data_IF_136224046568
#
_entry.id   IF_136224046568
#
_cell.length_a   1.000
_cell.length_b   1.000
_cell.length_c   1.000
_cell.angle_alpha   90.00
_cell.angle_beta   90.00
_cell.angle_gamma   90.00
#
_symmetry.space_group_name_H-M   'P 1'
#
loop_
_entity.id
_entity.type
_entity.pdbx_description
1 polymer ?
#
# COMPACT_ATOMS: atom_id res chain seq x y z
N UNK A 1 9.79 33.15 -8.42
CA UNK A 1 9.15 32.06 -9.28
C UNK A 1 8.37 31.28 -8.38
N UNK A 2 6.86 30.77 -8.78
CA UNK A 2 6.13 29.82 -8.40
C UNK A 2 7.48 28.49 -7.70
N UNK A 3 6.68 28.02 -6.79
CA UNK A 3 7.35 26.79 -6.82
C UNK A 3 7.03 25.55 -7.45
N UNK A 4 7.28 24.90 -8.14
CA UNK A 4 6.49 24.04 -9.30
C UNK A 4 6.05 22.60 -7.88
N UNK A 5 4.53 22.16 -8.46
CA UNK A 5 4.20 21.22 -7.20
C UNK A 5 4.25 20.01 -8.00
N UNK A 6 5.35 19.29 -7.49
CA UNK A 6 5.20 17.90 -7.79
C UNK A 6 4.48 16.72 -6.41
N UNK A 7 4.59 15.49 -7.49
CA UNK A 7 3.69 14.72 -6.79
C UNK A 7 4.75 13.61 -7.16
N UNK A 8 4.74 12.36 -5.72
CA UNK A 8 5.14 11.16 -5.75
C UNK A 8 3.65 10.71 -5.58
N UNK A 9 4.15 9.41 -6.63
CA UNK A 9 3.17 8.51 -6.65
C UNK A 9 3.65 6.97 -6.27
N UNK A 10 3.81 6.24 -5.69
CA UNK A 10 3.82 4.78 -5.09
C UNK A 10 3.36 3.71 -5.77
N UNK A 11 4.46 3.28 -6.71
CA UNK A 11 3.84 2.01 -7.17
C UNK A 11 4.19 0.23 -6.98
N UNK A 12 3.53 -0.33 -6.18
CA UNK A 12 3.79 -1.59 -5.42
C UNK A 12 4.20 -2.80 -6.78
N UNK A 13 5.15 -3.71 -6.10
CA UNK A 13 5.71 -4.29 -6.98
C UNK A 13 4.76 -5.87 -7.61
N UNK A 14 3.54 -5.74 -6.70
CA UNK A 14 2.42 -6.19 -7.14
C UNK A 14 1.58 -5.50 -8.38
N UNK A 15 1.67 -4.16 -9.08
CA UNK A 15 0.93 -3.30 -9.59
C UNK A 15 1.27 -3.74 -10.97
N UNK A 16 0.14 -4.27 -11.91
CA UNK A 16 0.65 -4.65 -13.19
C UNK A 16 1.09 -3.72 -14.61
N UNK A 17 1.19 -2.51 -13.85
CA UNK A 17 2.27 -1.54 -13.99
C UNK A 17 4.17 -2.47 -14.10
N UNK A 18 3.96 -2.97 -13.70
CA UNK A 18 5.51 -4.01 -13.55
C UNK A 18 5.14 -5.24 -14.04
N UNK A 19 6.10 -5.50 -14.91
CA UNK A 19 6.19 -7.11 -15.68
C UNK A 19 7.51 -7.34 -15.17
N UNK A 20 7.77 -8.88 -14.19
CA UNK A 20 9.05 -9.42 -13.71
C UNK A 20 9.10 -10.52 -14.82
N UNK A 21 10.29 -10.98 -15.34
CA UNK A 21 10.74 -11.82 -16.45
C UNK A 21 12.43 -12.55 -15.25
N UNK A 22 11.81 -13.96 -15.61
CA UNK A 22 12.87 -14.78 -15.05
C UNK A 22 12.91 -15.40 -13.28
N UNK A 23 14.03 -15.60 -13.04
CA UNK A 23 13.51 -15.72 -11.60
C UNK A 23 13.71 -14.96 -10.59
N UNK A 24 12.31 -14.64 -10.19
CA UNK A 24 11.71 -14.38 -8.90
C UNK A 24 11.34 -14.71 -7.66
N UNK A 25 11.41 -14.59 -6.64
CA UNK A 25 11.01 -15.56 -5.35
C UNK A 25 10.18 -13.76 -4.64
N UNK A 26 9.00 -14.24 -4.35
CA UNK A 26 8.16 -13.56 -3.37
C UNK A 26 8.57 -13.51 -2.11
N UNK A 27 9.17 -12.72 -1.49
CA UNK A 27 9.33 -12.77 0.03
C UNK A 27 8.10 -12.46 0.87
N UNK A 28 7.97 -12.44 2.04
CA UNK A 28 6.93 -11.83 3.34
C UNK A 28 8.12 -11.38 4.26
N UNK A 29 7.31 -10.38 4.41
CA UNK A 29 8.75 -9.46 5.67
C UNK A 29 8.16 -8.18 6.15
N UNK A 30 9.59 -7.11 6.10
CA UNK A 30 8.99 -6.17 6.73
C UNK A 30 8.85 -4.87 5.96
N UNK A 31 8.59 -4.80 4.52
CA UNK A 31 8.23 -4.03 3.17
C UNK A 31 7.38 -3.88 3.60
N UNK A 32 7.00 -2.57 2.29
CA UNK A 32 5.95 -1.68 1.41
C UNK A 32 5.09 -3.06 1.53
N UNK A 33 3.12 -2.78 1.80
CA UNK A 33 2.43 -4.07 2.13
C UNK A 33 2.78 -5.61 2.45
N UNK A 34 3.85 -5.58 3.23
CA UNK A 34 4.32 -6.69 4.04
C UNK A 34 4.91 -7.72 2.83
N UNK A 35 5.30 -7.15 1.62
CA UNK A 35 6.05 -8.66 0.78
C UNK A 35 7.23 -7.35 -0.12
N UNK A 36 7.84 -8.36 -1.01
CA UNK A 36 8.37 -7.70 -2.20
C UNK A 36 9.35 -9.10 -3.10
N UNK A 37 9.34 -8.57 -4.63
CA UNK A 37 10.24 -9.62 -5.15
C UNK A 37 11.67 -9.62 -5.31
N UNK A 38 12.31 -10.68 -4.79
CA UNK A 38 13.74 -10.47 -4.57
C UNK A 38 14.29 -12.09 -6.01
N UNK A 39 15.05 -11.95 -6.63
CA UNK A 39 15.80 -12.43 -7.70
C UNK A 39 16.80 -12.06 -8.42
N UNK A 40 17.55 -12.82 -9.88
CA UNK A 40 18.33 -12.62 -10.76
C UNK A 40 17.79 -12.81 -11.94
N UNK A 41 16.28 -11.80 -11.87
CA UNK A 41 15.49 -11.73 -13.38
C UNK A 41 15.47 -10.10 -13.61
N UNK A 42 14.76 -10.01 -15.03
CA UNK A 42 14.99 -8.68 -15.51
C UNK A 42 13.35 -8.18 -15.15
N UNK A 43 13.29 -6.79 -14.92
CA UNK A 43 11.79 -6.41 -15.01
C UNK A 43 11.56 -5.14 -15.58
N UNK A 44 10.81 -4.73 -15.76
CA UNK A 44 9.72 -3.80 -17.09
C UNK A 44 9.13 -2.89 -16.18
N UNK A 45 8.68 -1.41 -15.84
CA UNK A 45 8.23 -1.05 -15.57
C UNK A 45 7.58 0.37 -16.22
N UNK A 46 5.79 0.56 -16.79
CA UNK A 46 5.19 1.55 -16.89
C UNK A 46 4.97 2.47 -16.90
N UNK A 47 5.48 3.86 -16.76
CA UNK A 47 5.09 4.54 -15.87
C UNK A 47 4.42 5.91 -16.48
N UNK A 48 3.84 6.67 -15.88
CA UNK A 48 3.36 8.36 -16.28
C UNK A 48 4.15 9.45 -15.57
N UNK A 49 5.09 9.93 -15.46
CA UNK A 49 5.51 10.94 -15.00
C UNK A 49 6.62 11.71 -15.77
N UNK A 50 7.85 12.25 -14.19
CA UNK A 50 9.08 12.74 -15.10
C UNK A 50 10.36 12.39 -14.84
N UNK A 51 10.01 11.24 -13.98
CA UNK A 51 11.24 10.43 -13.13
C UNK A 51 10.46 9.45 -12.50
N UNK A 52 11.49 7.98 -12.16
CA UNK A 52 11.46 7.15 -11.15
C UNK A 52 12.18 6.51 -10.65
N UNK A 53 12.18 6.46 -9.50
CA UNK A 53 12.86 5.53 -8.39
C UNK A 53 12.84 4.04 -7.92
N UNK A 54 13.27 3.48 -7.66
CA UNK A 54 13.60 1.88 -7.09
C UNK A 54 14.28 1.57 -5.81
N UNK A 55 13.04 1.14 -5.38
CA UNK A 55 13.20 0.88 -3.27
C UNK A 55 13.36 -0.27 -3.02
N UNK A 56 14.21 -0.84 -2.45
CA UNK A 56 14.88 -2.34 -2.01
C UNK A 56 15.65 -2.48 -1.35
N UNK A 57 16.17 -3.66 -1.23
CA UNK A 57 17.42 -4.51 -0.55
C UNK A 57 18.24 -4.49 -1.99
N UNK A 58 19.52 -3.55 -1.63
CA UNK A 58 20.72 -4.12 -3.08
C UNK A 58 21.24 -5.58 -2.91
N UNK A 59 22.19 -5.30 -4.06
CA UNK A 59 22.30 -6.88 -3.68
C UNK A 59 23.64 -6.97 -2.61
N UNK A 60 23.84 -8.54 -2.29
CA UNK A 60 25.21 -8.61 -1.41
C UNK A 60 26.36 -8.42 -1.85
N UNK A 61 27.45 -7.27 -1.12
CA UNK A 61 29.26 -7.63 -1.47
C UNK A 61 29.50 -8.37 -0.68
N UNK A 62 30.93 -8.85 -1.32
CA UNK A 62 32.00 -9.10 -0.29
C UNK A 62 32.99 -9.10 -1.25
N UNK A 63 34.50 -9.63 -0.57
CA UNK A 63 35.91 -9.54 -1.42
C UNK A 63 36.05 -10.57 -2.60
N UNK A 64 35.00 -11.55 -2.78
CA UNK A 64 34.55 -12.49 -3.97
C UNK A 64 33.65 -11.30 -4.84
N UNK A 65 32.71 -11.01 -4.54
CA UNK A 65 31.85 -9.83 -5.10
C UNK A 65 31.85 -8.80 -4.90
N UNK A 66 33.07 -8.05 -5.63
CA UNK A 66 33.03 -5.98 -6.01
C UNK A 66 31.70 -5.74 -6.33
N UNK A 67 31.51 -4.31 -5.91
CA UNK A 67 30.36 -3.89 -6.59
C UNK A 67 29.75 -3.85 -7.69
N UNK A 68 28.32 -4.79 -7.56
CA UNK A 68 27.33 -5.22 -8.71
C UNK A 68 26.70 -3.89 -9.39
N UNK A 69 26.46 -4.11 -10.43
CA UNK A 69 25.46 -3.34 -11.69
C UNK A 69 24.76 -4.17 -11.84
N UNK A 70 23.44 -3.57 -11.99
CA UNK A 70 22.96 -3.69 -13.32
C UNK A 70 22.54 -2.80 -14.61
N UNK A 71 21.73 -3.14 -15.33
CA UNK A 71 22.06 -2.67 -16.76
C UNK A 71 20.48 -1.57 -16.95
N UNK A 72 20.27 -0.66 -17.73
CA UNK A 72 19.18 0.39 -17.92
C UNK A 72 19.06 0.50 -19.25
N UNK A 73 18.00 0.24 -19.77
CA UNK A 73 17.06 0.82 -20.95
C UNK A 73 15.85 1.77 -20.56
N UNK A 74 15.78 2.89 -21.18
CA UNK A 74 14.71 3.90 -21.14
C UNK A 74 14.07 4.34 -22.37
N UNK A 75 12.52 3.81 -22.65
CA UNK A 75 12.15 4.11 -24.01
C UNK A 75 12.43 3.15 -25.11
N UNK A 76 13.05 2.06 -24.85
CA UNK A 76 13.78 1.56 -26.09
C UNK A 76 14.90 2.11 -26.84
N UNK A 77 15.77 3.21 -25.65
CA UNK A 77 16.81 3.81 -25.57
C UNK A 77 18.38 3.03 -25.74
N UNK A 78 19.67 3.18 -26.22
CA UNK A 78 20.64 3.07 -25.78
C UNK A 78 20.82 2.33 -24.10
N UNK A 79 21.40 0.63 -23.90
CA UNK A 79 21.57 0.45 -22.95
C UNK A 79 22.83 0.96 -21.97
N UNK A 80 22.87 1.26 -20.75
CA UNK A 80 23.99 1.22 -19.74
C UNK A 80 23.80 1.10 -18.41
N UNK A 81 25.19 0.83 -18.09
CA UNK A 81 25.00 -0.12 -17.18
C UNK A 81 25.56 1.21 -15.38
N UNK A 82 24.71 0.24 -14.59
CA UNK A 82 24.76 1.00 -13.54
C UNK A 82 24.98 0.98 -12.04
N UNK A 83 26.03 1.23 -11.72
CA UNK A 83 26.41 0.20 -10.00
C UNK A 83 25.40 0.63 -8.92
N UNK A 84 25.15 -0.51 -8.05
CA UNK A 84 24.16 -0.19 -7.21
C UNK A 84 24.80 0.76 -5.99
N UNK A 85 24.02 1.43 -5.22
CA UNK A 85 24.61 2.12 -4.20
C UNK A 85 25.26 1.20 -3.02
N UNK A 86 26.67 1.89 -2.21
CA UNK A 86 26.47 1.19 -0.83
C UNK A 86 25.19 1.74 0.01
N UNK A 87 24.80 0.52 0.68
CA UNK A 87 23.73 1.05 1.39
C UNK A 87 23.59 1.51 2.57
N UNK A 88 24.98 1.43 3.34
CA UNK A 88 26.03 2.61 4.21
C UNK A 88 27.18 3.09 3.87
N UNK A 89 27.14 3.64 2.91
CA UNK A 89 28.64 4.70 2.34
C UNK A 89 29.44 5.20 3.40
N UNK A 90 29.05 5.92 5.21
CA UNK A 90 29.48 5.82 5.89
C UNK A 90 30.29 4.22 6.39
N UNK A 91 30.16 2.82 6.53
CA UNK A 91 30.44 1.72 7.14
C UNK A 91 30.32 0.77 5.73
N UNK A 92 31.72 0.73 5.39
CA UNK A 92 31.75 -0.76 4.40
C UNK A 92 31.62 -1.81 4.79
N UNK A 93 31.20 -2.21 6.19
CA UNK A 93 30.64 -3.81 6.45
C UNK A 93 29.16 -3.96 6.42
N UNK A 94 28.28 -2.94 5.93
CA UNK A 94 27.47 -2.92 5.76
C UNK A 94 27.06 -3.23 4.19
N UNK A 95 27.31 -4.65 3.74
CA UNK A 95 27.70 -5.21 2.34
C UNK A 95 26.07 -5.25 1.57
N UNK A 96 25.11 -5.37 2.12
CA UNK A 96 23.63 -5.03 2.00
C UNK A 96 22.89 -4.32 2.91
N UNK A 97 21.77 -3.68 2.30
CA UNK A 97 20.78 -3.21 2.56
C UNK A 97 19.63 -2.04 1.79
N UNK A 98 18.53 -2.20 2.76
CA UNK A 98 17.52 -1.26 1.98
C UNK A 98 17.82 0.62 1.74
N UNK A 99 17.43 0.53 0.26
CA UNK A 99 17.31 2.01 0.16
C UNK A 99 16.82 2.64 -1.69
N UNK A 100 16.88 3.56 -1.75
CA UNK A 100 16.78 4.13 -3.15
C UNK A 100 17.76 3.50 -3.75
N UNK A 101 17.82 2.41 -4.61
CA UNK A 101 18.85 2.25 -5.48
C UNK A 101 19.14 2.23 -6.85
N UNK A 102 17.77 2.85 -7.24
CA UNK A 102 18.16 3.35 -8.85
C UNK A 102 17.34 4.62 -8.68
N UNK A 103 17.52 5.82 -9.78
CA UNK A 103 16.66 6.66 -9.88
C UNK A 103 17.10 7.19 -12.10
N UNK A 104 16.23 7.67 -12.34
CA UNK A 104 16.51 7.72 -13.90
C UNK A 104 16.90 9.79 -13.60
N UNK A 105 17.33 9.65 -14.94
CA UNK A 105 17.27 11.44 -15.36
C UNK A 105 15.71 12.05 -15.33
N UNK A 106 16.18 13.15 -15.00
CA UNK A 106 14.46 13.68 -15.43
C UNK A 106 14.58 13.68 -16.68
N UNK A 107 13.38 12.99 -17.17
CA UNK A 107 12.86 12.56 -18.81
C UNK A 107 11.96 13.82 -19.28
N UNK A 108 11.72 13.81 -20.53
CA UNK A 108 10.93 14.46 -20.85
C UNK A 108 9.68 14.42 -21.35
N UNK A 109 9.09 15.40 -21.21
CA UNK A 109 7.33 14.85 -21.22
C UNK A 109 6.81 14.42 -22.83
N UNK A 110 6.52 13.99 -23.63
CA UNK A 110 6.33 12.85 -24.69
C UNK A 110 4.57 12.99 -25.47
N UNK A 111 4.53 14.22 -25.40
CA UNK A 111 2.92 14.48 -26.16
C UNK A 111 2.57 13.42 -26.76
N UNK A 112 1.93 12.41 -27.14
CA UNK A 112 0.60 13.24 -26.57
C UNK A 112 0.55 11.84 -25.11
N UNK A 113 1.38 11.34 -24.58
CA UNK A 113 1.37 10.47 -23.42
C UNK A 113 2.85 10.53 -22.86
N UNK A 114 2.90 11.38 -21.41
CA UNK A 114 4.07 10.98 -20.58
C UNK A 114 4.11 9.76 -20.18
N UNK A 115 4.31 8.49 -20.68
CA UNK A 115 4.31 6.88 -20.33
C UNK A 115 5.67 7.06 -20.87
N UNK A 116 6.49 6.32 -19.74
CA UNK A 116 7.96 6.05 -20.04
C UNK A 116 8.14 4.34 -19.87
N UNK A 117 8.47 3.71 -20.38
CA UNK A 117 8.78 2.33 -20.26
C UNK A 117 10.43 2.38 -19.93
N UNK A 118 10.63 2.28 -18.90
CA UNK A 118 12.20 1.69 -17.89
C UNK A 118 12.24 0.46 -17.64
N UNK A 119 13.43 -0.45 -18.92
CA UNK A 119 13.84 -2.32 -18.68
C UNK A 119 14.91 -1.97 -17.61
N UNK A 120 14.99 -2.89 -16.67
CA UNK A 120 15.98 -3.12 -15.91
C UNK A 120 16.16 -4.58 -15.93
N UNK A 121 17.52 -5.02 -16.30
CA UNK A 121 18.05 -6.31 -16.59
C UNK A 121 19.44 -6.43 -16.01
N UNK A 122 20.23 -7.62 -16.31
CA UNK A 122 21.24 -8.31 -15.65
C UNK A 122 21.13 -8.05 -14.19
N UNK A 123 20.14 -7.79 -13.23
CA UNK A 123 19.76 -7.85 -11.96
C UNK A 123 20.70 -9.25 -11.42
N UNK A 124 21.10 -9.45 -10.43
CA UNK A 124 21.55 -10.38 -9.38
C UNK A 124 21.74 -10.17 -8.14
N UNK A 125 20.59 -11.04 -7.15
CA UNK A 125 19.99 -11.20 -6.13
C UNK A 125 19.70 -9.49 -5.38
N UNK A 126 19.19 -8.82 -6.25
CA UNK A 126 18.28 -7.10 -5.87
C UNK A 126 16.91 -7.76 -5.35
N UNK A 127 16.52 -6.66 -4.49
CA UNK A 127 14.99 -6.83 -4.11
C UNK A 127 14.62 -5.80 -4.70
N UNK A 128 13.41 -5.71 -5.43
CA UNK A 128 12.22 -4.47 -5.53
C UNK A 128 11.16 -4.59 -4.38
N UNK A 129 10.98 -3.56 -3.50
CA UNK A 129 9.76 -3.12 -2.69
C UNK A 129 8.72 -2.60 -3.64
N UNK A 130 9.19 -1.07 -3.65
CA UNK A 130 8.05 -0.46 -4.86
C UNK A 130 9.45 0.85 -5.41
N UNK A 131 8.65 1.73 -6.31
CA UNK A 131 8.90 2.54 -7.35
C UNK A 131 8.56 3.80 -6.47
N UNK A 132 9.05 5.05 -6.62
CA UNK A 132 8.59 6.07 -6.69
C UNK A 132 8.58 7.05 -7.99
N UNK A 133 7.44 7.12 -8.53
CA UNK A 133 7.59 8.11 -9.37
C UNK A 133 6.92 9.70 -9.66
N UNK A 134 8.01 10.28 -10.21
CA UNK A 134 7.45 11.47 -9.75
C UNK A 134 6.74 11.99 -11.19
N UNK A 135 6.15 13.12 -10.26
CA UNK A 135 5.23 13.95 -11.67
C UNK A 135 4.89 15.46 -11.32
N UNK A 136 5.78 15.99 -12.06
CA UNK A 136 6.03 17.49 -12.84
C UNK A 136 5.04 18.29 -13.23
N UNK A 137 4.19 17.65 -14.12
CA UNK A 137 2.98 18.29 -15.12
C UNK A 137 1.64 18.13 -14.58
N UNK A 138 0.91 19.24 -14.35
CA UNK A 138 -0.19 19.28 -13.66
C UNK A 138 -1.37 17.98 -15.00
N UNK A 139 -1.01 17.71 -16.07
CA UNK A 139 -1.83 17.22 -16.74
C UNK A 139 -2.32 15.96 -16.94
N UNK A 140 -1.09 15.21 -16.28
CA UNK A 140 -0.94 13.89 -16.09
C UNK A 140 -1.78 13.23 -15.10
N UNK A 141 -2.55 12.11 -16.02
CA UNK A 141 -3.33 10.70 -14.84
C UNK A 141 -2.96 10.39 -14.49
N UNK A 142 -3.37 10.25 -13.26
CA UNK A 142 -3.03 9.60 -11.60
C UNK A 142 -4.34 8.53 -11.70
N UNK A 143 -4.11 7.48 -11.62
CA UNK A 143 -4.69 6.16 -11.20
C UNK A 143 -5.64 6.42 -10.36
N UNK A 144 -6.97 5.54 -10.13
CA UNK A 144 -7.67 5.33 -9.05
C UNK A 144 -6.95 4.15 -7.80
N UNK A 145 -5.84 3.39 -8.12
CA UNK A 145 -5.64 2.33 -7.69
C UNK A 145 -4.07 2.83 -7.31
N UNK A 146 -3.78 3.36 -7.91
CA UNK A 146 -2.01 4.19 -7.45
C UNK A 146 -2.09 5.35 -6.15
N UNK A 147 -1.40 5.21 -5.28
CA UNK A 147 -1.07 5.84 -3.92
C UNK A 147 -0.30 7.43 -4.43
N UNK A 148 -0.82 8.47 -3.61
CA UNK A 148 0.47 9.51 -3.30
C UNK A 148 1.23 9.30 -2.27
N UNK A 149 2.59 9.65 -2.44
CA UNK A 149 3.33 9.55 -1.46
C UNK A 149 3.62 10.90 -0.78
N UNK A 150 4.00 11.49 0.44
CA UNK A 150 4.17 12.38 0.84
C UNK A 150 5.49 12.23 2.12
N UNK A 151 6.57 12.66 1.80
CA UNK A 151 7.82 12.80 2.38
C UNK A 151 7.49 13.23 3.79
N UNK A 152 8.23 12.86 4.77
CA UNK A 152 8.64 13.86 5.72
C UNK A 152 9.15 14.99 6.21
N UNK A 153 9.67 15.19 5.20
CA UNK A 153 10.36 17.09 4.78
C UNK A 153 9.05 17.78 4.17
N UNK A 154 8.00 17.15 3.83
CA UNK A 154 6.98 17.79 2.73
C UNK A 154 6.21 18.89 3.39
N UNK A 155 6.02 20.37 2.66
CA UNK A 155 5.83 21.25 3.34
C UNK A 155 4.37 21.07 3.74
N UNK A 156 3.60 20.21 3.20
CA UNK A 156 2.64 20.49 3.33
C UNK A 156 1.57 19.65 5.05
N UNK A 157 2.98 18.53 5.69
CA UNK A 157 2.91 18.37 6.85
C UNK A 157 3.73 18.83 8.03
N UNK A 158 2.66 19.16 8.82
CA UNK A 158 2.56 20.33 9.84
C UNK A 158 3.02 19.52 11.80
N UNK A 159 4.13 19.31 11.83
CA UNK A 159 5.13 19.33 13.07
C UNK A 159 4.71 20.13 14.17
N UNK A 160 4.63 19.54 15.12
CA UNK A 160 3.75 20.86 16.62
C UNK A 160 4.85 20.10 17.66
N UNK A 161 5.50 20.74 18.34
CA UNK A 161 6.12 20.37 19.60
C UNK A 161 8.01 20.01 19.50
N UNK A 162 8.70 19.11 19.94
CA UNK A 162 9.89 18.79 19.97
C UNK A 162 10.25 17.97 18.69
N UNK A 163 9.55 17.74 17.87
CA UNK A 163 9.79 16.98 16.43
C UNK A 163 11.25 17.25 16.01
N UNK A 164 11.69 16.59 15.59
CA UNK A 164 13.14 16.79 15.12
C UNK A 164 13.54 15.77 13.56
N UNK A 165 13.62 17.03 12.60
CA UNK A 165 14.18 15.89 11.46
C UNK A 165 15.44 16.02 11.41
N UNK A 166 15.56 14.85 10.64
CA UNK A 166 17.08 13.86 10.75
C UNK A 166 17.11 13.71 9.15
N UNK A 167 18.49 13.87 8.69
CA UNK A 167 18.87 13.69 7.65
C UNK A 167 20.17 12.67 7.36
N UNK A 168 20.28 11.97 6.41
CA UNK A 168 21.08 10.35 6.04
C UNK A 168 20.68 9.74 7.74
N UNK A 169 19.98 9.49 7.81
CA UNK A 169 19.26 8.44 9.03
C UNK A 169 19.77 7.11 8.85
N UNK A 170 21.10 6.58 8.99
CA UNK A 170 21.68 5.61 8.68
C UNK A 170 20.93 4.37 9.80
N UNK A 171 20.16 3.25 9.71
CA UNK A 171 20.10 2.82 10.38
C UNK A 171 20.86 1.10 10.20
N UNK A 172 21.73 0.91 11.22
CA UNK A 172 22.88 0.11 10.76
C UNK A 172 22.39 -1.76 11.16
N UNK A 173 23.13 -2.48 10.37
CA UNK A 173 22.63 -3.57 9.97
C UNK A 173 22.64 -4.65 11.58
N UNK A 174 21.50 -5.34 11.47
CA UNK A 174 21.06 -6.09 12.48
C UNK A 174 20.72 -7.52 12.18
N UNK A 175 21.50 -8.54 11.82
CA UNK A 175 21.75 -9.67 11.33
C UNK A 175 20.17 -9.67 12.17
N UNK A 176 19.28 -10.92 11.57
CA UNK A 176 19.37 -11.38 9.95
C UNK A 176 18.97 -10.15 9.11
N UNK A 177 18.85 -8.99 9.31
CA UNK A 177 18.15 -7.83 8.33
C UNK A 177 19.35 -7.00 8.07
N UNK A 178 19.62 -6.35 6.64
CA UNK A 178 20.62 -5.84 6.45
C UNK A 178 20.47 -4.02 7.01
N UNK A 179 21.27 -3.45 7.05
CA UNK A 179 21.29 -1.59 7.08
C UNK A 179 20.09 -1.22 6.05
N UNK A 180 20.32 0.05 6.15
CA UNK A 180 20.28 0.94 4.94
C UNK A 180 19.58 2.36 5.33
N UNK A 181 18.66 2.95 4.43
CA UNK A 181 18.03 4.58 5.04
C UNK A 181 16.86 4.42 4.65
N UNK A 182 16.17 5.61 4.99
CA UNK A 182 14.59 5.73 5.13
C UNK A 182 14.42 6.25 3.57
N UNK A 183 12.92 6.05 3.18
CA UNK A 183 12.77 6.42 1.79
C UNK A 183 13.28 8.04 2.07
N UNK A 184 13.55 8.37 0.86
CA UNK A 184 14.08 9.99 0.74
C UNK A 184 15.35 10.28 1.53
N UNK A 185 15.59 9.57 2.30
CA UNK A 185 17.05 9.71 3.20
C UNK A 185 16.79 10.31 4.18
N UNK A 186 15.52 10.84 4.40
CA UNK A 186 14.87 11.55 6.21
C UNK A 186 14.16 10.88 6.92
N UNK A 187 13.55 11.32 8.15
CA UNK A 187 13.07 11.10 9.12
C UNK A 187 12.77 12.31 9.98
N UNK A 188 11.06 12.35 10.69
CA UNK A 188 10.90 13.26 11.60
C UNK A 188 10.55 12.13 13.24
N UNK A 189 11.54 12.79 13.85
CA UNK A 189 11.06 11.88 15.34
C UNK A 189 11.03 12.36 16.35
N UNK A 190 9.86 11.85 17.57
CA UNK A 190 9.71 12.18 18.72
C UNK A 190 9.89 11.29 20.10
N UNK A 191 10.05 11.75 21.13
CA UNK A 191 9.79 11.02 21.97
C UNK A 191 8.72 11.41 22.68
N UNK A 192 8.58 12.82 22.99
CA UNK A 192 7.74 13.31 24.11
C UNK A 192 6.06 13.38 23.86
N UNK A 193 5.33 12.84 25.18
CA UNK A 193 4.10 13.24 24.96
C UNK A 193 3.25 14.73 24.62
N UNK A 194 2.29 14.56 24.04
CA UNK A 194 1.60 15.84 23.57
C UNK A 194 2.25 16.26 22.00
N UNK A 195 3.84 16.00 21.63
CA UNK A 195 4.29 16.46 20.26
C UNK A 195 3.17 15.84 19.27
N UNK A 196 3.02 16.71 18.10
CA UNK A 196 1.65 16.26 17.00
C UNK A 196 2.32 16.54 15.83
N UNK A 197 1.74 15.81 14.74
CA UNK A 197 1.83 16.51 13.47
C UNK A 197 -0.08 16.83 12.95
N UNK A 198 0.38 17.72 12.25
CA UNK A 198 -1.01 17.86 11.23
C UNK A 198 -0.92 17.75 9.55
N UNK A 199 -1.51 16.70 9.20
CA UNK A 199 -1.70 16.57 7.62
C UNK A 199 -3.15 16.28 6.93
N UNK A 200 -3.14 17.41 5.62
CA UNK A 200 -3.98 17.56 4.83
C UNK A 200 -4.19 16.79 3.64
N UNK A 201 -5.15 15.79 3.37
CA UNK A 201 -4.98 15.06 2.19
C UNK A 201 -6.99 15.55 1.43
N UNK A 202 -7.08 14.88 0.37
CA UNK A 202 -8.39 14.60 -0.39
C UNK A 202 -8.15 13.12 -0.77
N UNK A 203 -8.65 12.46 -0.47
CA UNK A 203 -8.83 10.75 -0.57
C UNK A 203 -9.77 10.50 0.03
N UNK A 204 -9.35 9.12 0.12
CA UNK A 204 -10.27 7.78 0.59
C UNK A 204 -9.35 6.78 1.51
N UNK A 205 -8.33 6.70 1.43
CA UNK A 205 -7.38 5.82 2.68
C UNK A 205 -6.01 6.64 3.09
N UNK A 206 -5.91 5.91 3.93
CA UNK A 206 -4.21 7.11 4.67
C UNK A 206 -3.13 5.66 5.40
N UNK A 207 -2.51 5.78 5.28
CA UNK A 207 -1.30 5.06 6.20
C UNK A 207 -0.37 6.26 6.39
N UNK A 208 0.23 5.98 7.34
CA UNK A 208 1.70 6.41 8.16
C UNK A 208 2.44 5.31 8.50
N UNK A 209 3.87 5.55 7.58
CA UNK A 209 5.41 4.76 7.61
C UNK A 209 6.41 4.99 8.41
N UNK A 210 7.17 4.18 8.96
CA UNK A 210 7.76 4.59 9.70
C UNK A 210 9.03 3.87 10.15
N UNK A 211 9.81 3.67 11.21
CA UNK A 211 10.90 3.00 11.34
C UNK A 211 10.54 2.66 12.57
N UNK A 212 11.52 1.18 12.96
CA UNK A 212 11.54 0.50 14.18
C UNK A 212 12.51 0.16 14.66
N UNK A 213 13.96 0.43 15.22
CA UNK A 213 15.00 0.04 15.98
C UNK A 213 15.01 0.53 17.12
N UNK A 214 14.98 -0.79 18.35
CA UNK A 214 14.56 -0.84 19.58
C UNK A 214 16.58 -0.39 19.76
N UNK A 215 17.05 0.25 20.90
CA UNK A 215 18.05 0.35 20.91
C UNK A 215 18.72 -0.14 22.38
N UNK A 216 17.98 -1.16 23.29
CA UNK A 216 18.24 -1.73 23.90
C UNK A 216 17.41 -3.06 23.75
N UNK A 217 17.70 -4.01 25.35
CA UNK A 217 16.84 -5.65 25.60
C UNK A 217 15.23 -5.29 25.84
N UNK A 218 14.90 -4.22 25.97
CA UNK A 218 13.68 -3.83 26.69
C UNK A 218 12.37 -3.67 25.91
N UNK A 219 11.40 -4.05 26.18
CA UNK A 219 10.30 -4.60 25.89
C UNK A 219 10.00 -2.78 25.65
N UNK A 220 9.43 -2.71 23.98
CA UNK A 220 9.50 -1.14 23.45
C UNK A 220 8.44 -1.11 23.17
N UNK A 221 7.46 0.24 23.34
CA UNK A 221 6.23 0.28 22.99
C UNK A 221 6.05 1.84 22.43
N UNK A 222 5.54 1.95 21.25
CA UNK A 222 5.31 3.50 20.61
C UNK A 222 3.48 3.20 20.78
N UNK A 223 3.16 4.36 21.24
CA UNK A 223 1.85 5.17 21.51
C UNK A 223 1.85 5.87 20.93
N UNK A 224 0.65 5.92 20.23
CA UNK A 224 0.42 7.38 19.39
C UNK A 224 -1.18 7.20 19.26
N UNK A 225 -1.68 8.59 19.79
CA UNK A 225 -3.07 8.85 19.89
C UNK A 225 -3.74 9.93 18.41
N UNK A 226 -4.59 9.18 17.16
CA UNK A 226 -4.68 9.24 16.04
C UNK A 226 -6.48 10.35 15.82
N UNK A 227 -6.64 10.85 15.19
CA UNK A 227 -7.37 11.63 14.75
C UNK A 227 -7.73 11.62 13.24
N UNK A 228 -9.26 11.42 12.93
CA UNK A 228 -9.37 12.05 10.86
C UNK A 228 -10.80 12.96 11.39
N UNK A 229 -10.69 14.06 11.30
CA UNK A 229 -11.21 15.44 11.17
C UNK A 229 -11.31 15.63 12.46
N UNK A 230 -10.68 14.83 13.65
CA UNK A 230 -10.57 15.23 15.16
C UNK A 230 -11.95 14.28 15.73
N UNK A 231 -12.32 13.09 14.67
CA UNK A 231 -12.65 12.23 15.18
C UNK A 231 -11.92 11.10 15.81
N UNK A 232 -11.74 10.69 16.84
CA UNK A 232 -10.65 9.42 17.56
C UNK A 232 -10.96 8.29 16.96
N UNK A 233 -10.05 7.85 15.93
CA UNK A 233 -9.19 6.80 15.09
C UNK A 233 -8.68 5.46 16.59
N UNK A 234 -9.10 5.09 17.62
CA UNK A 234 -8.32 4.63 18.55
C UNK A 234 -7.15 3.07 18.20
N UNK A 235 -6.18 3.00 18.04
CA UNK A 235 -5.56 1.41 17.85
C UNK A 235 -4.80 1.50 19.46
N UNK A 236 -4.57 0.01 19.27
CA UNK A 236 -3.73 -0.49 20.55
C UNK A 236 -1.89 0.22 20.25
N UNK A 237 -1.37 0.14 21.10
CA UNK A 237 -0.01 0.65 21.37
C UNK A 237 1.00 -0.11 20.33
N UNK A 238 1.40 -0.34 19.42
CA UNK A 238 2.55 -0.90 18.80
C UNK A 238 3.58 -1.19 19.69
N UNK A 239 3.49 -2.83 20.45
CA UNK A 239 4.45 -2.85 20.98
C UNK A 239 5.27 -4.00 20.27
N UNK A 240 6.69 -4.01 20.10
CA UNK A 240 7.77 -4.93 19.44
C UNK A 240 8.88 -5.31 20.46
N UNK A 241 9.10 -6.52 20.15
CA UNK A 241 10.48 -7.19 21.07
C UNK A 241 11.55 -7.05 20.40
N UNK A 242 12.21 -7.52 21.49
CA UNK A 242 14.39 -7.75 21.06
C UNK A 242 14.20 -8.39 19.81
N UNK A 243 15.00 -7.95 19.12
CA UNK A 243 15.44 -8.35 17.67
C UNK A 243 14.70 -7.80 16.89
N UNK A 244 13.47 -7.49 16.58
CA UNK A 244 12.38 -7.15 15.88
C UNK A 244 12.58 -5.67 15.49
N UNK A 245 12.89 -5.44 14.15
CA UNK A 245 13.08 -4.04 13.63
C UNK A 245 12.14 -4.12 12.18
N UNK A 246 11.87 -2.77 11.61
CA UNK A 246 11.25 -2.03 10.89
C UNK A 246 11.45 -1.04 10.07
N UNK A 247 11.71 -1.60 8.63
CA UNK A 247 12.04 -0.63 7.57
C UNK A 247 11.04 0.34 7.10
N UNK A 248 9.52 -0.45 7.10
CA UNK A 248 8.30 0.05 6.75
C UNK A 248 7.65 -0.15 7.91
N UNK A 249 7.94 0.33 8.98
CA UNK A 249 6.50 0.25 10.05
C UNK A 249 5.12 1.14 9.90
N UNK A 250 4.28 0.31 9.69
CA UNK A 250 2.72 0.68 9.46
C UNK A 250 2.47 1.55 10.63
N UNK A 251 2.75 2.43 11.35
CA UNK A 251 2.49 3.23 12.31
C UNK A 251 0.73 3.57 12.64
N UNK A 252 0.10 3.76 11.42
CA UNK A 252 -1.44 4.17 11.55
C UNK A 252 -1.99 3.59 10.00
N UNK A 253 -3.12 3.59 9.86
CA UNK A 253 -3.91 3.27 8.90
C UNK A 253 -5.93 3.54 8.93
N UNK A 254 -6.33 4.35 7.90
CA UNK A 254 -7.36 4.08 8.06
C UNK A 254 -8.34 4.24 6.45
N UNK A 255 -9.20 3.47 6.06
CA UNK A 255 -9.67 2.70 5.15
C UNK A 255 -11.18 3.76 5.04
N UNK A 256 -11.75 3.38 3.74
CA UNK A 256 -13.43 3.71 3.54
C UNK A 256 -13.72 4.93 3.56
N UNK A 257 -12.61 6.14 4.06
CA UNK A 257 -13.12 7.46 4.00
C UNK A 257 -14.13 7.79 2.49
N UNK A 258 -14.60 8.72 2.88
CA UNK A 258 -15.57 9.52 1.73
C UNK A 258 -14.95 10.18 0.83
N UNK A 259 -14.74 10.53 -0.24
CA UNK A 259 -14.10 10.73 -1.14
C UNK A 259 -13.68 12.65 -1.38
N UNK A 260 -13.22 12.78 0.07
CA UNK A 260 -13.53 14.39 0.63
C UNK A 260 -11.86 14.82 0.58
N UNK A 261 -12.24 16.35 1.57
CA UNK A 261 -10.86 16.79 2.22
C UNK A 261 -11.15 16.04 3.86
N UNK A 262 -10.04 15.95 3.76
CA UNK A 262 -9.86 15.11 5.48
C UNK A 262 -8.56 15.41 6.13
N UNK A 263 -8.21 15.99 7.41
CA UNK A 263 -7.58 16.00 8.36
C UNK A 263 -6.71 15.19 9.35
N UNK A 264 -5.17 14.70 8.99
CA UNK A 264 -4.96 13.74 10.11
C UNK A 264 -4.43 14.19 11.02
N UNK A 265 -4.99 14.00 12.06
CA UNK A 265 -3.70 14.54 13.14
C UNK A 265 -3.68 13.33 14.28
N UNK A 266 -2.07 13.37 14.06
CA UNK A 266 -1.32 12.14 15.05
C UNK A 266 -0.73 12.93 16.35
N UNK A 267 -0.49 12.32 17.59
CA UNK A 267 -0.34 12.06 18.53
C UNK A 267 0.70 11.59 19.52
N UNK A 268 1.88 12.35 19.57
CA UNK A 268 2.44 10.92 20.66
C UNK A 268 2.15 10.84 21.73
N UNK A 269 2.05 9.65 22.35
CA UNK A 269 1.68 9.63 23.84
C UNK A 269 2.51 9.27 24.65
N UNK A 270 2.31 8.62 25.93
CA UNK A 270 3.27 7.63 26.66
C UNK A 270 4.02 6.99 25.57
N UNK A 271 5.19 6.95 25.35
CA UNK A 271 5.72 6.21 24.34
C UNK A 271 7.01 5.74 25.01
N UNK A 272 7.79 4.61 25.28
CA UNK A 272 9.02 4.18 25.63
C UNK A 272 10.67 4.31 24.13
N UNK A 273 9.92 4.47 23.19
CA UNK A 273 10.79 4.25 22.07
C UNK A 273 10.25 5.94 21.42
N UNK A 274 11.69 6.21 20.57
CA UNK A 274 11.13 6.86 19.17
C UNK A 274 9.96 6.64 18.57
N UNK A 275 9.08 7.24 18.48
CA UNK A 275 8.14 7.27 17.04
C UNK A 275 8.96 8.11 16.16
N UNK A 276 9.44 7.49 14.99
CA UNK A 276 9.83 7.89 14.17
C UNK A 276 9.48 7.66 12.63
N UNK A 277 8.74 8.79 12.04
CA UNK A 277 8.15 8.94 10.46
C UNK A 277 9.20 8.91 9.42
N UNK A 278 8.72 8.42 8.58
CA UNK A 278 9.63 7.82 7.61
C UNK A 278 8.75 8.45 5.90
N UNK A 279 7.45 8.38 5.61
CA UNK A 279 6.50 8.66 4.91
C UNK A 279 5.16 8.42 5.23
N UNK A 280 4.27 8.90 4.42
CA UNK A 280 2.86 9.12 4.27
C UNK A 280 1.99 8.81 3.05
N UNK A 281 1.18 7.62 2.83
CA UNK A 281 0.54 7.22 1.82
C UNK A 281 -0.77 7.42 1.57
N UNK A 282 -1.08 7.96 0.77
CA UNK A 282 -2.69 8.51 0.65
C UNK A 282 -3.76 7.68 -0.79
N UNK A 283 -4.74 6.89 -0.88
CA UNK A 283 -5.66 6.73 -2.33
C UNK A 283 -6.25 8.20 -2.43
N UNK A 284 -5.71 9.06 -3.46
CA UNK A 284 -6.56 10.30 -3.75
C UNK A 284 -7.97 10.03 -4.30
N UNK A 285 -8.74 11.06 -3.96
CA UNK A 285 -10.26 10.99 -4.92
C UNK A 285 -10.47 12.40 -6.25
N UNK A 286 -9.19 12.21 -6.64
CA UNK A 286 -8.78 13.49 -7.66
C UNK A 286 -7.96 12.54 -8.86
N UNK A 287 -8.01 12.91 -10.14
CA UNK A 287 -7.29 11.83 -11.33
C UNK A 287 -6.39 12.62 -12.13
N UNK A 288 -5.49 14.01 -11.65
CA UNK A 288 -4.54 14.74 -11.42
C UNK A 288 -3.93 15.61 -10.51
N UNK A 289 -3.03 15.95 -11.03
CA UNK A 289 -2.61 16.74 -10.44
C UNK A 289 -3.17 18.76 -10.25
N UNK A 290 -3.55 18.46 -11.30
CA UNK A 290 -4.61 19.77 -11.74
C UNK A 290 -5.41 19.94 -10.66
N UNK A 291 -6.27 18.93 -10.84
CA UNK A 291 -7.85 18.91 -9.74
C UNK A 291 -7.47 18.36 -8.31
N UNK A 292 -6.30 18.47 -7.79
CA UNK A 292 -5.93 18.56 -6.21
C UNK A 292 -6.18 20.13 -5.40
N UNK A 293 -6.65 19.80 -4.74
CA UNK A 293 -7.26 20.77 -3.66
C UNK A 293 -6.07 21.52 -2.88
N UNK A 294 -5.88 23.24 -2.68
CA UNK A 294 -4.96 23.55 -2.03
C UNK A 294 -5.62 23.68 -0.37
N UNK A 295 -4.54 22.50 0.18
CA UNK A 295 -5.10 22.71 1.78
C UNK A 295 -4.69 23.58 2.38
N UNK A 296 -3.52 24.50 2.04
CA UNK A 296 -2.95 25.08 2.64
C UNK A 296 -3.75 25.88 3.99
N UNK A 297 -4.67 26.46 3.93
CA UNK A 297 -5.32 27.74 4.30
C UNK A 297 -6.39 26.84 5.49
N UNK A 298 -6.22 25.48 5.78
CA UNK A 298 -7.36 24.73 6.63
C UNK A 298 -6.73 23.87 7.18
N UNK A 299 -4.97 23.95 7.98
CA UNK A 299 -4.82 23.65 9.67
C UNK A 299 -5.54 24.16 10.34
N UNK A 300 -5.75 23.40 11.61
CA UNK A 300 -6.24 24.26 13.15
C UNK A 300 -4.86 23.90 13.81
N UNK A 301 -4.07 23.35 13.41
CA UNK A 301 -2.70 23.34 14.49
C UNK A 301 -3.63 22.24 15.54
N UNK A 302 -2.36 21.14 15.95
CA UNK A 302 -2.37 20.41 16.96
C UNK A 302 -2.94 21.01 18.34
N UNK A 303 -4.27 20.84 18.66
CA UNK A 303 -5.00 21.59 19.64
C UNK A 303 -4.72 20.26 20.71
N UNK A 304 -4.07 20.42 21.99
CA UNK A 304 -3.44 19.31 22.92
C UNK A 304 -5.17 18.65 23.35
N UNK A 305 -4.80 17.57 23.26
CA UNK A 305 -5.84 16.30 23.67
C UNK A 305 -6.55 16.43 24.53
N UNK A 306 -7.57 16.56 24.89
CA UNK A 306 -8.67 16.77 26.08
C UNK A 306 -8.63 15.72 26.70
N UNK A 307 -8.64 15.16 27.79
CA UNK A 307 -8.98 14.14 28.28
C UNK A 307 -9.49 13.48 28.19
N UNK A 308 -9.87 12.29 26.73
CA UNK A 308 -11.05 11.37 26.36
C UNK A 308 -12.14 11.10 27.63
N UNK A 309 -13.13 11.69 28.21
CA UNK A 309 -13.85 10.86 28.70
C UNK A 309 -14.77 10.29 27.65
N UNK A 310 -14.61 8.78 27.28
CA UNK A 310 -15.30 7.93 27.25
C UNK A 310 -15.73 7.06 25.92
N UNK A 311 -16.33 8.48 25.35
CA UNK A 311 -17.22 8.38 24.22
C UNK A 311 -16.59 7.93 22.98
N UNK A 312 -15.57 7.14 22.81
CA UNK A 312 -14.98 6.98 21.18
C UNK A 312 -16.35 5.98 20.97
N UNK A 313 -16.44 6.42 19.38
CA UNK A 313 -17.76 5.51 18.85
C UNK A 313 -16.70 5.00 18.68
N UNK A 314 -17.26 3.40 18.78
CA UNK A 314 -16.71 2.13 17.81
C UNK A 314 -16.87 2.24 16.13
N UNK A 315 -15.85 1.58 15.27
CA UNK A 315 -16.11 1.82 14.06
C UNK A 315 -17.63 1.12 13.66
N UNK A 316 -17.16 -0.30 14.53
CA UNK A 316 -18.58 -0.93 14.23
C UNK A 316 -19.85 -0.49 14.69
N UNK A 317 -20.19 0.66 15.28
CA UNK A 317 -21.60 1.79 15.11
C UNK A 317 -21.65 2.06 13.48
N UNK A 318 -20.40 2.55 12.95
CA UNK A 318 -20.98 3.55 11.89
C UNK A 318 -21.45 1.97 11.00
N UNK A 319 -20.81 0.93 10.88
CA UNK A 319 -20.71 -0.18 10.14
C UNK A 319 -22.24 -0.79 10.55
N UNK A 320 -22.72 -0.82 11.68
CA UNK A 320 -23.89 -1.59 12.20
C UNK A 320 -24.82 -0.75 11.51
N UNK A 321 -25.02 0.88 11.19
CA UNK A 321 -25.94 2.01 11.02
C UNK A 321 -25.96 2.23 9.91
N UNK A 322 -25.32 1.73 8.65
CA UNK A 322 -24.81 1.67 7.57
C UNK A 322 -25.64 0.87 7.03
N UNK A 323 -25.63 -0.73 7.35
CA UNK A 323 -25.81 -2.09 7.50
C UNK A 323 -27.30 -2.06 7.24
N UNK A 324 -27.49 -1.28 8.78
CA UNK A 324 -29.09 -1.42 9.53
C UNK A 324 -30.15 -0.68 8.52
N UNK A 325 -29.39 0.28 8.17
CA UNK A 325 -30.48 0.62 7.05
C UNK A 325 -30.45 0.41 5.47
N UNK A 326 -29.27 -0.31 5.25
CA UNK A 326 -29.90 -1.41 4.04
C UNK A 326 -30.84 -2.18 4.16
N UNK A 327 -30.99 -3.22 5.02
CA UNK A 327 -31.74 -4.53 5.69
C UNK A 327 -33.14 -3.79 6.10
N UNK A 328 -33.23 -2.54 6.53
CA UNK A 328 -34.35 -1.99 6.72
C UNK A 328 -34.96 -1.29 5.28
N UNK A 329 -34.54 -0.99 4.71
CA UNK A 329 -34.95 -0.14 3.19
C UNK A 329 -35.76 -1.48 2.35
N UNK A 330 -34.11 -3.12 2.16
CA UNK A 330 -34.96 -4.00 2.04
C UNK A 330 -36.11 -4.27 2.38
N UNK A 331 -36.29 -4.56 3.53
CA UNK A 331 -37.67 -5.06 4.04
C UNK A 331 -38.94 -4.05 3.97
N UNK A 332 -38.80 -2.89 3.90
CA UNK A 332 -39.68 -1.70 3.54
C UNK A 332 -40.35 -1.79 2.09
N UNK A 333 -39.09 -1.88 1.28
CA UNK A 333 -39.43 -2.54 -0.10
C UNK A 333 -40.38 -3.83 -0.32
N UNK A 334 -40.16 -4.49 0.33
CA UNK A 334 -40.65 -5.98 0.38
C UNK A 334 -42.29 -6.09 1.05
N UNK A 335 -42.21 -4.98 1.88
CA UNK A 335 -43.22 -4.76 3.02
C UNK A 335 -44.47 -4.05 1.53
N UNK A 336 -44.16 -3.08 0.97
CA UNK A 336 -44.63 -2.27 0.46
C UNK A 336 -45.35 -2.97 -1.29
N UNK A 337 -44.18 -3.73 -1.44
CA UNK A 337 -44.68 -4.78 -2.70
C UNK A 337 -45.62 -5.95 -2.47
N UNK A 338 -45.39 -6.53 -0.96
CA UNK A 338 -46.67 -7.29 -0.52
C UNK A 338 -48.17 -6.45 -0.45
N UNK A 339 -47.66 -5.12 0.28
CA UNK A 339 -49.16 -4.41 0.11
C UNK A 339 -49.59 -4.18 -0.76
N UNK A 340 -48.75 -3.67 -1.90
CA UNK A 340 -49.78 -3.55 -3.36
C UNK A 340 -50.02 -4.85 -4.15
N UNK A 341 -49.41 -5.92 -3.78
CA UNK A 341 -49.98 -7.11 -4.32
C UNK A 341 -51.19 -7.63 -4.03
N UNK A 342 -51.52 -7.00 -2.75
CA UNK A 342 -52.33 -7.64 -1.86
C UNK A 342 -53.67 -6.35 -2.32
N UNK A 343 -53.79 -5.13 -2.81
CA UNK A 343 -54.86 -4.29 -2.84
C UNK A 343 -55.07 -4.56 -4.02
N UNK A 344 -53.81 -5.33 -5.23
CA UNK A 344 -54.53 -5.25 -6.60
C UNK A 344 -55.31 -6.50 -6.35
N UNK A 345 -55.38 -7.46 -5.54
CA UNK A 345 -56.18 -8.49 -5.76
C UNK A 345 -58.05 -8.58 -5.43
N UNK A 346 -58.05 -7.15 -4.97
CA UNK A 346 -59.19 -6.41 -4.72
C UNK A 346 -60.23 -5.90 -5.81
N UNK A 347 -59.89 -5.64 -6.97
CA UNK A 347 -60.87 -5.07 -8.26
C UNK A 347 -60.68 -6.18 -9.75
N UNK A 348 -61.37 -7.35 -8.97
CA UNK A 348 -61.76 -8.44 -10.13
C UNK A 348 -62.68 -9.43 -9.43
N UNK A 349 -64.12 -8.53 -8.98
CA UNK A 349 -65.33 -9.33 -9.12
C UNK A 349 -66.44 -7.91 -9.26
N UNK A 350 -66.37 -7.51 -10.68
CA UNK A 350 -67.49 -7.64 -11.63
C UNK A 350 -68.21 -6.67 -12.14
N UNK A 351 -69.15 -6.64 -12.88
CA UNK A 351 -69.72 -8.52 -13.60
C UNK A 351 -69.70 -7.80 -14.88
N UNK A 352 -70.15 -8.80 -15.57
CA UNK A 352 -70.02 -8.96 -17.16
C UNK A 352 -71.11 -8.63 -18.25
N UNK A 353 -71.45 -8.28 -19.16
CA UNK A 353 -71.99 -8.27 -20.15
C UNK A 353 -71.29 -8.45 -22.04
N UNK A 354 -72.27 -8.40 -22.84
CA UNK A 354 -71.87 -9.35 -23.81
C UNK A 354 -71.87 -8.94 -25.40
N UNK A 355 -71.34 -9.55 -26.28
CA UNK A 355 -70.68 -9.32 -27.93
C UNK A 355 -70.57 -8.17 -28.08
N UNK A 356 -69.82 -8.00 -29.23
CA UNK A 356 -70.37 -8.52 -30.90
C UNK A 356 -68.93 -8.72 -31.29
N UNK A 357 -68.92 -9.65 -32.34
CA UNK A 357 -67.95 -10.31 -33.44
C UNK A 357 -66.83 -9.49 -34.73
N UNK A 358 -66.16 -9.65 -34.84
CA UNK A 358 -65.65 -9.66 -36.04
C UNK A 358 -64.19 -10.10 -35.86
N UNK A 359 -63.10 -11.60 -36.29
CA UNK A 359 -63.12 -11.92 -37.49
C UNK A 359 -62.24 -10.78 -38.21
N UNK A 360 -61.38 -11.75 -39.13
CA UNK A 360 -60.38 -11.89 -40.16
C UNK A 360 -58.74 -11.48 -39.45
N UNK A 361 -57.71 -11.38 -40.57
CA UNK A 361 -57.32 -13.07 -40.64
C UNK A 361 -55.96 -13.12 -41.27
N UNK A 362 -55.18 -14.35 -41.00
CA UNK A 362 -53.54 -14.61 -41.18
C UNK A 362 -52.51 -13.65 -41.05
N UNK A 363 -51.35 -14.19 -41.33
CA UNK A 363 -50.46 -15.18 -42.40
C UNK A 363 -49.23 -15.55 -41.23
N UNK A 364 -48.76 -16.93 -41.94
CA UNK A 364 -47.66 -17.05 -40.77
C UNK A 364 -46.18 -16.80 -41.74
N UNK A 365 -44.97 -17.15 -41.01
CA UNK A 365 -43.78 -17.48 -41.57
C UNK A 365 -42.86 -18.15 -40.15
N UNK A 366 -42.93 -19.38 -39.74
CA UNK A 366 -41.99 -20.31 -40.43
C UNK A 366 -40.58 -20.14 -41.05
N UNK A 367 -39.76 -20.80 -39.78
CA UNK A 367 -38.90 -21.47 -40.57
C UNK A 367 -38.34 -22.51 -39.59
N UNK A 368 -38.17 -23.63 -39.53
CA UNK A 368 -37.43 -24.51 -38.47
C UNK A 368 -35.80 -24.64 -39.06
N UNK A 369 -35.21 -25.39 -38.45
CA UNK A 369 -34.29 -26.56 -38.79
C UNK A 369 -33.13 -26.71 -37.60
N UNK A 370 -32.14 -27.58 -37.36
CA UNK A 370 -33.11 -28.80 -37.86
C UNK A 370 -31.66 -29.73 -36.46
N UNK A 371 -31.84 -30.83 -35.75
CA UNK A 371 -31.20 -32.27 -34.83
C UNK A 371 -29.46 -30.96 -34.42
N UNK A 372 -28.47 -31.47 -33.75
CA UNK A 372 -28.48 -32.96 -32.93
C UNK A 372 -27.88 -32.50 -31.80
N UNK A 373 -27.21 -33.50 -30.77
CA UNK A 373 -27.66 -35.16 -30.76
C UNK A 373 -27.50 -35.57 -29.06
N UNK A 374 -27.59 -36.23 -28.81
CA UNK A 374 -27.38 -36.87 -27.23
C UNK A 374 -25.94 -37.22 -26.74
N UNK A 375 -25.87 -37.13 -25.60
CA UNK A 375 -24.86 -38.29 -24.64
C UNK A 375 -25.13 -38.07 -23.67
N UNK A 376 -24.82 -39.46 -22.77
CA UNK A 376 -25.20 -39.55 -21.60
C UNK A 376 -24.48 -39.01 -20.63
N UNK A 377 -25.00 -39.99 -19.06
CA UNK A 377 -24.45 -40.55 -17.87
C UNK A 377 -22.68 -40.29 -17.47
N UNK A 378 -22.24 -39.79 -16.40
CA UNK A 378 -22.93 -40.78 -14.89
C UNK A 378 -22.23 -40.04 -13.91
N UNK A 379 -23.18 -40.32 -12.56
CA UNK A 379 -22.54 -39.78 -11.01
C UNK A 379 -22.04 -40.70 -10.82
N UNK A 380 -21.17 -40.34 -9.68
CA UNK A 380 -20.22 -41.15 -8.67
C UNK A 380 -20.54 -40.91 -7.10
N UNK A 381 -20.26 -41.46 -6.11
CA UNK A 381 -20.15 -41.68 -5.14
C UNK A 381 -19.31 -40.89 -4.37
N UNK A 382 -20.03 -40.02 -3.06
CA UNK A 382 -19.22 -39.79 -1.63
C UNK A 382 -18.31 -40.91 -1.25
N UNK A 383 -17.21 -40.70 -0.21
CA UNK A 383 -17.41 -40.75 1.11
C UNK A 383 -17.04 -40.22 2.10
N UNK A 384 -17.25 -40.65 2.82
CA UNK A 384 -17.77 -40.29 4.82
C UNK A 384 -15.90 -39.53 5.32
N UNK A 385 -15.93 -38.35 6.17
CA UNK A 385 -15.69 -38.00 7.56
C UNK A 385 -13.80 -37.95 7.03
N UNK A 386 -13.64 -36.49 7.46
CA UNK A 386 -12.42 -35.96 8.14
C UNK A 386 -12.55 -35.19 9.39
N UNK A 387 -11.67 -35.29 10.28
CA UNK A 387 -11.34 -34.86 11.39
C UNK A 387 -11.51 -32.90 11.53
N UNK A 388 -12.73 -32.65 12.40
CA UNK A 388 -12.41 -31.34 13.02
C UNK A 388 -11.36 -31.11 13.96
N UNK A 389 -10.12 -30.54 13.63
CA UNK A 389 -9.12 -29.92 14.63
C UNK A 389 -8.74 -28.20 14.28
N UNK A 390 -8.70 -27.60 15.35
CA UNK A 390 -8.48 -26.23 15.65
C UNK A 390 -7.00 -25.74 14.70
N UNK A 391 -7.24 -25.77 13.67
CA UNK A 391 -5.98 -24.65 13.25
C UNK A 391 -4.99 -23.50 13.96
N UNK A 392 -4.29 -23.93 14.73
CA UNK A 392 -3.22 -22.96 15.18
C UNK A 392 -2.19 -23.02 14.51
N UNK A 393 -2.48 -21.44 14.08
CA UNK A 393 -1.48 -20.93 12.68
C UNK A 393 0.13 -20.86 13.38
N UNK A 394 1.11 -22.00 12.97
CA UNK A 394 2.38 -21.69 13.33
C UNK A 394 3.39 -20.29 12.27
N UNK A 395 3.83 -19.38 13.38
CA UNK A 395 4.46 -18.24 12.79
C UNK A 395 5.48 -19.02 12.11
N UNK A 396 5.64 -19.00 10.47
CA UNK A 396 6.37 -19.58 9.81
C UNK A 396 7.74 -18.40 10.10
N UNK A 397 8.67 -18.58 10.06
CA UNK A 397 10.09 -17.81 10.28
C UNK A 397 10.51 -17.89 8.92
N UNK A 398 10.97 -16.52 8.68
CA UNK A 398 11.29 -16.83 7.04
C UNK A 398 13.08 -17.77 7.44
N UNK A 399 13.58 -18.38 5.99
CA UNK A 399 14.41 -19.29 6.15
C UNK A 399 15.90 -18.48 6.30
N UNK A 400 17.05 -18.84 7.39
CA UNK A 400 17.92 -18.03 7.04
C UNK A 400 18.90 -18.23 6.49
N UNK A 401 18.81 -18.43 5.05
CA UNK A 401 19.34 -19.27 3.95
C UNK A 401 20.02 -17.91 3.69
N UNK A 402 19.52 -16.59 3.66
CA UNK A 402 20.25 -15.31 3.27
C UNK A 402 22.07 -14.91 4.22
N UNK A 403 22.06 -15.98 5.10
CA UNK A 403 23.05 -16.34 6.04
C UNK A 403 24.35 -17.57 5.02
N UNK A 404 24.55 -17.57 4.33
CA UNK A 404 25.54 -18.75 4.11
C UNK A 404 26.48 -18.83 5.11
N UNK A 405 26.83 -19.95 5.39
CA UNK A 405 27.45 -20.79 6.35
C UNK A 405 29.69 -20.65 6.21
N UNK A 406 29.95 -19.40 6.18
CA UNK A 406 31.54 -19.50 5.83
C UNK A 406 32.08 -20.77 7.05
N UNK A 407 32.03 -21.70 6.00
CA UNK A 407 33.00 -23.35 6.49
C UNK A 407 34.61 -23.10 6.81
N UNK A 408 34.63 -22.80 8.31
CA UNK A 408 35.85 -22.28 8.97
C UNK A 408 37.03 -23.42 8.39
N UNK A 409 37.90 -23.12 7.44
CA UNK A 409 39.01 -24.28 7.69
C UNK A 409 40.40 -24.26 8.97
N UNK A 410 40.49 -25.38 9.79
CA UNK A 410 41.41 -25.05 11.12
C UNK A 410 42.17 -24.90 10.25
N UNK A 411 43.51 -23.97 10.34
CA UNK A 411 45.06 -24.74 10.77
C UNK A 411 45.42 -24.55 11.76
N UNK A 412 46.03 -26.03 11.87
CA UNK A 412 46.95 -26.05 13.48
C UNK A 412 48.12 -25.26 13.49
N UNK A 413 48.80 -24.56 14.67
CA UNK A 413 49.73 -24.23 14.11
C UNK A 413 49.75 -25.12 15.34
N UNK A 414 52.17 -25.37 15.67
CA UNK A 414 52.46 -26.58 15.93
C UNK A 414 53.91 -26.61 16.03
N UNK A 415 54.77 -26.49 16.92
CA UNK A 415 55.70 -25.44 17.33
C UNK A 415 55.65 -24.13 16.96
#
# INVERSE_FOLDING_TARGET
>A
MAVQRELLIIIDEQDPAFNFEGSWTKSNGVWYTDNCLYGNGNFTLSFNGSSVAFIGNTPERNESSPAQTHTVSIDGGPTYNVTFPLPVPSNPKVQQGYAQWYTTPMLANNPPHNTHNITISENNRVAVDFAIVTINDVDTPISSDHRILVDDQDPTVRYTGGWRSTTSSEYLNFAPFPGGYPVMNSTHQSLAADDCLEFRFTGTSIDVYGLWYPPSRDMTKISIHTTIDGATVRRDPIIAHQNERYQNLLLFTASDLLPTDHTLTLTVSDTSQLVILDYIVYSPSFTRMRDMPDLSGGYKGCAKAAEDNGDSIPVGLIVGVVLGLFVFGLLAIVGVWRWNRRRNRRIRLGPEHSRTSSETTYVALQKADHLDASQDMKAPSSPSDLDLQPLVSPKSKCPPECVVRSAGLAHSHSL
#
